data_IF_321358618352
#
_entry.id   IF_321358618352
#
_cell.length_a   1.000
_cell.length_b   1.000
_cell.length_c   1.000
_cell.angle_alpha   90.00
_cell.angle_beta   90.00
_cell.angle_gamma   90.00
#
_symmetry.space_group_name_H-M   'P 1'
#
loop_
_entity.id
_entity.type
_entity.pdbx_description
1 polymer ?
#
# COMPACT_ATOMS: atom_id res chain seq x y z
N UNK A 1 -37.00 -15.83 0.75
CA UNK A 1 -35.66 -15.95 1.63
C UNK A 1 -35.02 -14.57 1.52
N UNK A 2 -35.65 -13.25 1.34
CA UNK A 2 -34.75 -12.26 1.33
C UNK A 2 -33.62 -11.97 2.17
N UNK A 3 -32.14 -11.78 1.95
CA UNK A 3 -31.24 -11.66 2.86
C UNK A 3 -31.27 -10.20 2.94
N UNK A 4 -31.93 -9.33 3.79
CA UNK A 4 -31.72 -8.23 4.15
C UNK A 4 -30.12 -7.96 4.70
N UNK A 5 -29.52 -7.09 3.81
CA UNK A 5 -28.58 -6.46 4.05
C UNK A 5 -27.98 -5.96 5.54
N UNK A 6 -27.15 -6.89 6.41
CA UNK A 6 -26.80 -6.63 7.95
C UNK A 6 -26.47 -5.10 7.79
N UNK A 7 -27.37 -4.42 9.36
CA UNK A 7 -26.77 -3.15 9.27
C UNK A 7 -25.82 -2.64 9.25
N UNK A 8 -25.09 -2.31 8.48
CA UNK A 8 -23.65 -1.86 8.07
C UNK A 8 -23.74 -1.12 9.92
N UNK A 9 -23.15 -1.27 10.76
CA UNK A 9 -22.70 -0.47 11.84
C UNK A 9 -22.34 1.52 11.45
N UNK A 10 -23.25 2.26 11.98
CA UNK A 10 -23.32 3.49 11.59
C UNK A 10 -21.94 4.19 11.85
N UNK A 11 -21.39 4.76 10.39
CA UNK A 11 -20.08 4.50 10.02
C UNK A 11 -19.68 6.02 10.35
N UNK A 12 -18.52 6.23 11.55
CA UNK A 12 -18.26 7.47 11.98
C UNK A 12 -17.59 8.46 10.83
N UNK A 13 -18.13 9.36 10.85
CA UNK A 13 -17.07 10.23 9.73
C UNK A 13 -15.86 10.61 10.25
N UNK A 14 -15.02 10.47 8.94
CA UNK A 14 -13.72 10.93 8.89
C UNK A 14 -13.82 12.78 8.52
N UNK A 15 -12.55 13.50 9.47
CA UNK A 15 -12.52 14.50 9.21
C UNK A 15 -11.90 14.73 7.94
N UNK A 16 -12.08 16.37 7.31
CA UNK A 16 -11.55 16.35 6.17
C UNK A 16 -10.21 16.14 5.81
N UNK A 17 -9.47 16.14 7.17
CA UNK A 17 -8.03 15.87 6.40
C UNK A 17 -7.73 14.05 6.67
N UNK A 18 -8.47 13.98 7.17
CA UNK A 18 -7.95 11.93 7.44
C UNK A 18 -8.86 11.57 5.83
N UNK A 19 -9.65 11.91 5.55
CA UNK A 19 -10.74 11.88 4.21
C UNK A 19 -9.63 12.35 2.69
N UNK A 20 -9.01 13.45 2.84
CA UNK A 20 -8.20 13.88 2.09
C UNK A 20 -6.95 13.49 2.08
N UNK A 21 -6.32 12.84 3.16
CA UNK A 21 -5.35 11.31 2.93
C UNK A 21 -5.79 10.11 2.51
N UNK A 22 -6.62 9.73 2.82
CA UNK A 22 -7.06 8.42 2.59
C UNK A 22 -7.43 8.15 1.38
N UNK A 23 -7.80 9.80 0.39
CA UNK A 23 -7.92 9.60 -1.23
C UNK A 23 -6.76 9.63 -1.83
N UNK A 24 -5.67 10.72 -1.58
CA UNK A 24 -4.51 10.76 -2.01
C UNK A 24 -3.62 9.34 -1.32
N UNK A 25 -3.53 8.64 -0.59
CA UNK A 25 -3.32 6.88 -0.38
C UNK A 25 -3.51 6.28 -2.00
N UNK A 26 -5.21 6.56 -1.58
CA UNK A 26 -5.46 5.59 -2.76
C UNK A 26 -5.69 6.25 -3.95
N UNK A 27 -5.05 6.97 -4.67
CA UNK A 27 -4.22 7.52 -5.88
C UNK A 27 -3.29 7.03 -5.63
N UNK A 28 -2.48 7.14 -5.36
CA UNK A 28 -1.22 6.89 -4.64
C UNK A 28 -1.12 5.09 -5.41
N UNK A 29 -1.94 4.15 -4.80
CA UNK A 29 -2.78 3.15 -4.90
C UNK A 29 -2.71 2.71 -6.44
N UNK A 30 -4.12 3.41 -6.82
CA UNK A 30 -4.08 3.22 -8.45
C UNK A 30 -2.78 3.29 -9.25
N UNK A 31 -2.34 4.70 -9.10
CA UNK A 31 -0.66 4.73 -9.94
C UNK A 31 0.09 4.10 -10.11
N UNK A 32 -0.03 2.40 -9.15
CA UNK A 32 1.43 2.03 -8.94
C UNK A 32 0.60 0.33 -9.48
N UNK A 33 -0.77 0.65 -9.79
CA UNK A 33 -0.80 -0.90 -10.10
C UNK A 33 -0.80 -1.40 -11.27
N UNK A 34 -0.80 -0.39 -12.03
CA UNK A 34 -0.18 -1.02 -13.57
C UNK A 34 1.40 -1.28 -13.74
N UNK A 35 1.98 -1.11 -12.73
CA UNK A 35 3.04 -1.38 -12.51
C UNK A 35 3.63 -2.17 -11.96
N UNK A 36 2.91 -2.95 -11.24
CA UNK A 36 2.87 -4.03 -10.45
C UNK A 36 2.73 -5.21 -11.15
N UNK A 37 1.19 -5.12 -12.14
CA UNK A 37 0.52 -5.88 -12.72
C UNK A 37 1.67 -6.54 -13.71
N UNK A 38 2.36 -5.06 -14.33
CA UNK A 38 3.84 -5.25 -15.38
C UNK A 38 4.95 -6.24 -14.58
N UNK A 39 5.09 -6.57 -13.39
CA UNK A 39 5.92 -6.89 -12.66
C UNK A 39 5.35 -8.32 -12.25
N UNK A 40 4.19 -8.41 -12.08
CA UNK A 40 4.03 -10.13 -11.98
C UNK A 40 3.63 -10.69 -13.53
N UNK A 41 3.29 -9.96 -14.11
CA UNK A 41 2.76 -10.44 -15.77
C UNK A 41 4.72 -10.76 -16.34
N UNK A 42 5.54 -10.10 -16.16
CA UNK A 42 6.83 -10.44 -16.55
C UNK A 42 7.24 -11.78 -15.81
N UNK A 43 7.41 -11.44 -14.52
CA UNK A 43 7.61 -13.01 -13.52
C UNK A 43 7.16 -14.07 -14.10
N UNK A 44 5.63 -14.14 -14.36
CA UNK A 44 4.76 -15.28 -15.28
C UNK A 44 5.23 -15.76 -16.35
N UNK A 45 6.20 -14.69 -16.99
CA UNK A 45 6.68 -14.83 -18.75
C UNK A 45 7.91 -15.56 -18.29
N UNK A 46 8.97 -14.97 -18.12
CA UNK A 46 10.06 -15.29 -17.73
C UNK A 46 11.32 -15.61 -16.29
N UNK A 47 10.20 -16.25 -15.56
CA UNK A 47 10.85 -16.32 -14.39
C UNK A 47 10.70 -15.24 -13.12
N UNK A 48 11.72 -15.55 -12.12
CA UNK A 48 12.08 -14.82 -11.04
C UNK A 48 13.09 -14.22 -11.39
N UNK A 49 13.28 -13.02 -11.26
CA UNK A 49 15.09 -12.38 -11.27
C UNK A 49 15.89 -12.76 -10.64
N UNK A 50 16.90 -12.60 -10.97
CA UNK A 50 18.12 -13.30 -10.29
C UNK A 50 18.29 -12.81 -8.65
N UNK A 51 18.99 -13.37 -8.13
CA UNK A 51 18.97 -13.10 -6.92
C UNK A 51 20.44 -11.86 -6.50
N UNK A 52 21.09 -11.73 -7.53
CA UNK A 52 21.91 -11.28 -7.79
C UNK A 52 22.11 -9.56 -8.14
N UNK A 53 20.53 -9.32 -8.61
CA UNK A 53 20.15 -8.14 -8.96
C UNK A 53 18.96 -7.90 -7.98
N UNK A 54 19.03 -8.18 -6.83
CA UNK A 54 17.90 -8.44 -5.54
C UNK A 54 18.91 -7.68 -4.72
N UNK A 55 17.89 -6.69 -3.45
CA UNK A 55 18.45 -6.07 -2.40
C UNK A 55 18.48 -7.73 -1.01
N UNK A 56 19.37 -7.37 -0.45
CA UNK A 56 19.43 -8.30 0.74
C UNK A 56 18.35 -7.91 1.70
N UNK A 57 17.21 -9.02 2.09
CA UNK A 57 15.95 -8.50 3.19
C UNK A 57 16.45 -7.37 3.96
N UNK A 58 17.84 -8.05 4.88
CA UNK A 58 18.30 -7.11 6.07
C UNK A 58 18.26 -5.47 5.68
N UNK A 59 18.86 -5.58 4.35
CA UNK A 59 18.95 -3.84 4.06
C UNK A 59 17.95 -3.09 3.40
N UNK A 60 17.00 -3.64 2.69
CA UNK A 60 15.83 -3.53 2.57
C UNK A 60 14.63 -2.71 3.91
N UNK A 61 14.92 -4.26 4.42
CA UNK A 61 14.04 -3.59 6.00
C UNK A 61 14.39 -2.57 6.29
N UNK A 62 15.90 -2.90 7.17
CA UNK A 62 16.89 -1.93 7.95
C UNK A 62 16.62 -0.10 7.74
N UNK A 63 17.15 -0.30 6.22
CA UNK A 63 16.66 0.88 5.12
C UNK A 63 15.10 1.28 5.32
N UNK A 64 13.86 0.87 5.15
CA UNK A 64 12.87 1.52 5.16
C UNK A 64 12.46 1.57 7.08
N UNK A 65 12.65 0.79 8.12
CA UNK A 65 12.62 1.56 9.13
C UNK A 65 13.14 2.90 9.79
N UNK A 66 14.67 3.11 9.11
CA UNK A 66 14.96 4.29 9.46
C UNK A 66 14.47 5.33 8.88
N UNK A 67 14.02 4.96 7.52
CA UNK A 67 12.87 5.88 7.05
C UNK A 67 11.77 6.03 7.63
N UNK A 68 11.52 5.35 8.61
CA UNK A 68 9.38 5.37 9.47
C UNK A 68 9.82 5.90 10.26
N UNK A 69 11.24 5.49 10.79
CA UNK A 69 11.72 6.49 11.97
C UNK A 69 12.08 7.79 11.94
N UNK A 70 12.73 8.15 11.03
CA UNK A 70 12.79 9.95 10.18
C UNK A 70 11.21 10.12 10.14
N UNK A 71 10.20 9.97 10.17
CA UNK A 71 9.21 10.35 9.01
C UNK A 71 8.32 10.55 10.97
N UNK A 72 8.63 10.10 11.84
CA UNK A 72 7.86 10.94 12.90
C UNK A 72 7.13 11.57 13.51
N UNK A 73 5.95 11.91 14.13
CA UNK A 73 5.03 12.21 14.15
C UNK A 73 4.86 13.82 13.80
N UNK A 74 4.14 14.11 12.85
CA UNK A 74 3.27 15.06 12.70
C UNK A 74 2.06 15.01 13.57
N UNK A 75 1.86 14.76 14.69
CA UNK A 75 1.04 15.03 16.12
C UNK A 75 0.61 16.52 15.79
N UNK A 76 -0.86 16.95 15.27
CA UNK A 76 -1.47 18.42 15.92
C UNK A 76 -2.35 17.86 16.96
#
# INVERSE_FOLDING_TARGET
>A
MSEQPALVPDRQPLDEHAAASARAYAAEQRARVDALASVLEDIAAHGYPSPETGVLWEEARDGHLERLAGEQPRVA
#
